data_IF_250815791927
#
_entry.id   IF_250815791927
#
_cell.length_a   1.000
_cell.length_b   1.000
_cell.length_c   1.000
_cell.angle_alpha   90.00
_cell.angle_beta   90.00
_cell.angle_gamma   90.00
#
_symmetry.space_group_name_H-M   'P 1'
#
loop_
_entity.id
_entity.type
_entity.pdbx_description
1 polymer ?
#
# COMPACT_ATOMS: atom_id res chain seq x y z
N UNK A 1 24.99 51.16 15.16
CA UNK A 1 26.28 51.13 15.49
C UNK A 1 27.27 50.56 14.22
N UNK A 2 27.94 50.92 13.11
CA UNK A 2 28.81 50.85 12.06
C UNK A 2 30.49 50.44 12.90
N UNK A 3 31.37 49.95 12.92
CA UNK A 3 32.39 50.09 13.12
C UNK A 3 33.11 48.56 14.16
N UNK A 4 31.75 48.08 14.56
CA UNK A 4 31.74 46.50 15.56
C UNK A 4 32.97 45.41 14.85
N UNK A 5 33.83 44.62 15.25
CA UNK A 5 34.24 43.58 14.99
C UNK A 5 33.92 42.30 15.50
N UNK A 6 33.10 41.31 14.47
CA UNK A 6 32.66 40.17 14.61
C UNK A 6 33.79 39.15 14.33
N UNK A 7 33.45 37.96 15.39
CA UNK A 7 34.15 36.43 14.92
C UNK A 7 33.27 35.75 15.07
N UNK A 8 33.19 34.96 13.66
CA UNK A 8 32.06 33.60 13.50
C UNK A 8 33.00 32.21 13.59
N UNK A 9 32.48 31.58 15.00
CA UNK A 9 32.85 30.16 14.64
C UNK A 9 31.59 29.39 14.17
N UNK A 10 32.63 28.54 13.27
CA UNK A 10 31.28 27.95 12.39
C UNK A 10 31.68 26.43 12.63
N UNK A 11 30.61 25.57 12.35
CA UNK A 11 30.66 23.97 12.27
C UNK A 11 30.20 23.53 10.94
N UNK A 12 30.59 22.56 10.21
CA UNK A 12 29.78 21.79 9.20
C UNK A 12 28.62 21.07 9.55
N UNK A 13 28.71 20.68 11.04
CA UNK A 13 27.76 20.17 11.33
C UNK A 13 26.97 20.58 11.89
N UNK A 14 26.32 22.28 11.81
CA UNK A 14 25.77 22.93 12.13
C UNK A 14 24.43 22.99 11.31
N UNK A 15 22.61 22.65 11.65
CA UNK A 15 21.79 22.59 10.65
C UNK A 15 20.99 23.77 10.99
N UNK A 16 20.06 24.49 10.10
CA UNK A 16 19.81 25.90 10.83
C UNK A 16 18.51 25.24 11.67
N UNK A 17 17.95 26.08 12.47
CA UNK A 17 17.08 25.43 13.65
C UNK A 17 16.07 26.62 12.98
N UNK A 18 14.45 25.97 13.56
CA UNK A 18 13.46 27.09 13.08
C UNK A 18 13.45 28.26 13.95
N UNK A 19 14.00 28.16 14.98
CA UNK A 19 14.02 28.97 16.39
C UNK A 19 14.97 29.99 15.89
N UNK A 20 15.78 30.02 15.06
CA UNK A 20 16.54 31.30 14.69
C UNK A 20 15.84 32.39 14.06
N UNK A 21 14.31 32.13 13.45
CA UNK A 21 13.75 33.52 13.02
C UNK A 21 13.50 34.18 13.93
N UNK A 22 13.53 33.89 15.59
CA UNK A 22 13.45 34.60 16.46
C UNK A 22 14.22 35.73 16.54
N UNK A 23 15.02 35.92 16.25
CA UNK A 23 16.27 36.78 16.66
C UNK A 23 16.86 37.65 15.61
N UNK A 24 16.65 36.78 14.12
CA UNK A 24 17.36 37.67 12.86
C UNK A 24 16.36 38.24 12.46
N UNK A 25 16.84 39.51 12.12
CA UNK A 25 16.25 41.25 11.78
C UNK A 25 16.27 40.90 10.41
N UNK A 26 17.28 40.78 9.35
CA UNK A 26 17.45 40.97 8.35
C UNK A 26 16.57 39.80 7.20
N UNK A 27 15.90 40.58 6.10
CA UNK A 27 14.87 39.81 5.60
C UNK A 27 15.72 38.96 4.91
N UNK A 28 16.99 39.18 4.08
CA UNK A 28 18.11 37.84 3.53
C UNK A 28 17.91 36.63 4.17
N UNK A 29 18.57 37.20 5.37
CA UNK A 29 18.91 35.91 6.30
C UNK A 29 17.78 35.03 6.39
N UNK A 30 16.44 36.06 7.19
CA UNK A 30 15.28 35.08 7.24
C UNK A 30 15.09 34.22 6.16
N UNK A 31 14.56 34.50 4.95
CA UNK A 31 14.41 34.12 3.44
C UNK A 31 15.32 32.39 3.40
N UNK A 32 16.73 32.84 3.35
CA UNK A 32 17.66 32.11 3.64
C UNK A 32 17.42 30.39 4.51
N UNK A 33 17.21 31.19 5.61
CA UNK A 33 16.97 30.43 7.17
C UNK A 33 15.61 29.23 6.64
N UNK A 34 14.75 29.94 6.03
CA UNK A 34 13.16 29.16 6.08
C UNK A 34 13.67 28.47 4.45
N UNK A 35 14.39 28.93 3.33
CA UNK A 35 14.61 28.03 2.37
C UNK A 35 15.21 26.77 3.05
N UNK A 36 16.43 26.72 3.32
CA UNK A 36 17.52 25.94 3.86
C UNK A 36 15.56 24.77 4.69
N UNK A 37 15.57 24.98 5.72
CA UNK A 37 15.00 24.18 6.66
C UNK A 37 13.74 23.70 5.47
N UNK A 38 13.06 24.01 4.67
CA UNK A 38 12.00 23.43 3.45
C UNK A 38 12.77 22.38 2.80
N UNK A 39 13.94 22.72 2.15
CA UNK A 39 15.05 22.18 1.57
C UNK A 39 15.18 20.60 2.61
N UNK A 40 15.61 20.57 3.95
CA UNK A 40 16.00 19.56 4.79
C UNK A 40 14.51 19.17 4.80
N UNK A 41 13.00 19.49 4.83
CA UNK A 41 11.85 18.92 4.95
C UNK A 41 11.56 17.80 3.57
N UNK A 42 11.80 18.62 2.60
CA UNK A 42 11.36 17.94 1.76
C UNK A 42 12.74 16.95 1.43
N UNK A 43 13.90 16.86 1.73
CA UNK A 43 15.01 15.89 1.78
C UNK A 43 13.94 14.63 2.36
N UNK A 44 13.91 14.73 3.96
CA UNK A 44 13.10 14.04 4.50
C UNK A 44 11.75 13.35 4.10
N UNK A 45 11.22 14.34 3.07
CA UNK A 45 9.88 13.66 2.61
C UNK A 45 10.32 12.73 1.57
N UNK A 46 11.31 12.87 0.67
CA UNK A 46 11.94 12.30 -0.47
C UNK A 46 11.93 10.78 0.24
N UNK A 47 12.52 10.77 1.17
CA UNK A 47 12.94 9.45 1.98
C UNK A 47 12.13 8.89 2.43
N UNK A 48 11.24 9.35 3.09
CA UNK A 48 9.82 8.94 3.59
C UNK A 48 8.79 8.12 2.45
N UNK A 49 9.11 8.61 1.16
CA UNK A 49 8.22 8.10 -0.36
C UNK A 49 9.27 7.03 -0.35
N UNK A 50 10.25 7.31 -0.74
CA UNK A 50 11.24 6.11 -1.01
C UNK A 50 11.06 4.54 -0.19
N UNK A 51 10.87 4.69 1.26
CA UNK A 51 11.13 4.07 2.40
C UNK A 51 9.30 3.10 2.16
N UNK A 52 8.51 4.40 2.02
CA UNK A 52 7.23 3.55 1.67
C UNK A 52 7.03 2.36 0.94
N UNK A 53 7.53 3.43 -0.77
CA UNK A 53 7.80 2.80 -2.08
C UNK A 53 8.46 1.37 -2.12
N UNK A 54 9.57 1.00 -1.10
CA UNK A 54 10.67 0.00 -1.17
C UNK A 54 9.47 -1.31 -0.08
N UNK A 55 8.76 -0.84 0.36
CA UNK A 55 7.63 -2.05 1.77
C UNK A 55 6.39 -2.20 0.54
N UNK A 56 6.20 -1.30 0.22
CA UNK A 56 5.16 -1.54 -0.79
C UNK A 56 5.27 -2.76 -2.29
N UNK A 57 6.47 -2.17 -2.47
CA UNK A 57 7.06 -3.14 -3.86
C UNK A 57 7.36 -4.95 -3.15
N UNK A 58 8.26 -4.55 -1.78
CA UNK A 58 8.58 -5.76 -0.96
C UNK A 58 7.05 -6.95 -0.49
N UNK A 59 6.32 -5.77 -0.90
CA UNK A 59 4.72 -6.83 -0.20
C UNK A 59 4.16 -6.77 -1.66
N UNK A 60 4.03 -6.83 -3.05
CA UNK A 60 3.78 -6.80 -4.33
C UNK A 60 2.38 -6.22 -4.33
N UNK A 61 2.80 -4.74 -3.78
CA UNK A 61 1.34 -4.36 -3.81
C UNK A 61 1.22 -2.97 -4.69
N UNK A 62 0.30 -3.09 -5.54
CA UNK A 62 0.95 -1.88 -7.06
C UNK A 62 0.11 -0.57 -6.15
N UNK A 63 1.22 0.46 -6.13
CA UNK A 63 0.45 2.04 -5.63
C UNK A 63 -0.71 2.49 -6.89
N UNK A 64 -2.00 2.45 -6.15
CA UNK A 64 -2.61 3.29 -6.99
C UNK A 64 -2.63 4.54 -6.17
N UNK A 65 -2.65 5.52 -6.96
CA UNK A 65 -1.89 7.17 -6.54
C UNK A 65 -3.93 7.85 -5.80
N UNK A 66 -4.78 6.90 -6.18
CA UNK A 66 -6.23 7.89 -5.53
C UNK A 66 -6.52 7.18 -4.12
N UNK A 67 -5.95 5.60 -4.88
CA UNK A 67 -6.28 5.47 -3.24
C UNK A 67 -5.30 5.54 -1.74
N UNK A 68 -4.16 6.03 -2.04
CA UNK A 68 -2.95 6.35 -1.43
C UNK A 68 -3.54 7.87 -0.81
N UNK A 69 -3.81 9.01 -1.82
CA UNK A 69 -4.62 10.23 -1.46
C UNK A 69 -5.46 10.09 -0.43
N UNK A 70 -6.67 9.19 -0.76
CA UNK A 70 -7.93 8.59 0.30
C UNK A 70 -6.84 8.46 2.33
N UNK A 71 -5.91 7.59 2.32
CA UNK A 71 -5.18 6.89 3.00
C UNK A 71 -4.32 8.08 4.00
N UNK A 72 -4.01 9.28 2.98
CA UNK A 72 -3.64 10.12 3.58
C UNK A 72 -4.32 10.65 4.11
N UNK A 73 -5.79 11.06 3.40
CA UNK A 73 -6.35 11.96 4.20
C UNK A 73 -7.14 11.34 5.44
N UNK A 74 -7.15 10.18 5.31
CA UNK A 74 -8.22 9.26 6.54
C UNK A 74 -7.37 9.42 7.79
N UNK A 75 -5.65 8.86 7.23
CA UNK A 75 -4.78 9.44 8.63
C UNK A 75 -4.50 11.00 9.03
N UNK A 76 -5.56 12.03 8.44
CA UNK A 76 -5.48 12.94 8.96
C UNK A 76 -4.51 14.43 8.45
N UNK A 77 -3.66 13.84 7.61
CA UNK A 77 -2.39 14.57 7.14
C UNK A 77 -3.50 15.77 6.03
N UNK A 78 -2.88 16.90 6.39
CA UNK A 78 -2.76 18.10 5.37
C UNK A 78 -2.40 18.14 3.58
N UNK A 79 -1.16 17.69 3.79
CA UNK A 79 -0.55 17.14 2.64
C UNK A 79 0.00 16.24 2.75
N UNK A 80 0.56 15.77 1.04
CA UNK A 80 1.13 14.75 0.92
C UNK A 80 3.20 14.42 1.01
N UNK A 81 3.39 15.87 0.81
CA UNK A 81 4.63 16.05 1.86
C UNK A 81 4.86 16.12 3.42
N UNK A 82 3.38 16.22 4.28
CA UNK A 82 4.15 16.27 5.36
C UNK A 82 3.54 15.20 6.21
N UNK A 83 2.70 13.70 5.09
CA UNK A 83 2.79 12.41 5.37
C UNK A 83 4.09 11.98 5.39
N UNK A 84 4.65 11.90 3.84
CA UNK A 84 6.08 11.43 4.01
C UNK A 84 6.76 11.69 5.09
N UNK A 85 6.75 13.01 5.53
CA UNK A 85 8.24 13.63 6.30
C UNK A 85 7.81 13.14 7.69
N UNK A 86 6.51 12.26 7.98
CA UNK A 86 5.80 12.22 8.88
C UNK A 86 6.77 10.70 9.16
N UNK A 87 6.38 9.44 7.84
CA UNK A 87 7.44 8.29 7.62
C UNK A 87 8.97 8.94 7.27
N UNK A 88 9.43 9.75 7.07
CA UNK A 88 10.89 9.62 7.06
C UNK A 88 11.43 10.05 8.53
N UNK A 89 11.09 10.52 8.98
CA UNK A 89 11.19 11.23 10.73
C UNK A 89 10.60 9.84 11.72
N UNK A 90 10.21 8.78 11.81
CA UNK A 90 9.29 7.73 11.76
C UNK A 90 8.35 8.04 12.92
N UNK A 91 7.51 8.97 12.90
CA UNK A 91 6.49 9.39 13.80
C UNK A 91 5.40 8.01 13.15
N UNK A 92 5.50 7.65 11.75
CA UNK A 92 4.42 7.29 11.67
C UNK A 92 4.74 5.92 11.10
N UNK A 93 4.38 4.78 11.22
CA UNK A 93 4.86 3.34 10.87
C UNK A 93 4.20 3.11 9.59
N UNK A 94 5.14 2.27 8.33
CA UNK A 94 5.19 2.33 7.57
C UNK A 94 3.62 0.35 7.04
N UNK A 95 4.04 -0.01 8.64
CA UNK A 95 2.85 -1.26 8.53
C UNK A 95 1.50 -0.86 8.75
N UNK A 96 1.44 -0.31 9.60
CA UNK A 96 -0.03 0.85 9.92
C UNK A 96 -0.33 1.54 8.72
N UNK A 97 0.27 2.16 7.79
CA UNK A 97 0.04 2.67 6.70
C UNK A 97 -0.61 1.53 5.50
N UNK A 98 0.24 0.44 5.90
CA UNK A 98 -0.67 -0.69 4.59
C UNK A 98 -0.94 -1.17 4.61
N UNK A 99 -1.83 -1.40 6.41
CA UNK A 99 -3.14 -1.98 6.44
C UNK A 99 -4.36 -1.28 6.62
N UNK A 100 -3.96 0.44 6.56
CA UNK A 100 -4.80 1.30 6.39
C UNK A 100 -5.13 1.11 5.00
N UNK A 101 -4.34 1.37 4.15
CA UNK A 101 -4.21 1.17 2.32
C UNK A 101 -5.15 -0.26 2.09
N UNK A 102 -4.63 -1.25 2.44
CA UNK A 102 -5.66 -2.81 2.30
C UNK A 102 -6.75 -2.02 2.42
N UNK A 103 -7.15 -1.93 3.86
CA UNK A 103 -8.61 -1.51 4.31
C UNK A 103 -9.80 -0.94 3.64
N UNK A 104 -8.48 0.52 2.93
CA UNK A 104 -9.28 1.26 1.86
C UNK A 104 -9.91 -0.07 0.68
N UNK A 105 -8.55 -0.40 -0.12
CA UNK A 105 -8.54 -1.12 -1.07
C UNK A 105 -9.98 -2.33 -0.76
N UNK A 106 -10.08 -2.84 -0.34
CA UNK A 106 -11.69 -3.74 0.76
C UNK A 106 -12.57 -3.17 0.17
N UNK A 107 -12.55 -2.08 1.17
CA UNK A 107 -13.51 -1.12 0.85
C UNK A 107 -14.30 -0.62 -0.28
N UNK A 108 -13.26 -0.55 -1.64
CA UNK A 108 -13.51 0.22 -2.48
C UNK A 108 -13.98 -1.73 -3.77
N UNK A 109 -12.51 -2.48 -3.29
CA UNK A 109 -14.11 -3.52 -4.30
C UNK A 109 -14.42 -4.37 -3.66
N UNK A 110 -15.62 -4.20 -2.59
CA UNK A 110 -17.30 -4.13 -2.58
C UNK A 110 -16.79 -5.94 -1.58
N UNK A 111 -15.78 -6.34 -1.91
CA UNK A 111 -15.35 -7.61 -1.03
C UNK A 111 -16.02 -7.74 0.26
N UNK A 112 -17.30 -7.80 0.55
CA UNK A 112 -17.56 -8.97 1.75
C UNK A 112 -17.18 -10.50 1.20
N UNK A 113 -15.59 -10.50 2.18
CA UNK A 113 -15.56 -11.75 2.21
C UNK A 113 -16.59 -12.98 2.43
N UNK A 114 -16.90 -13.68 1.19
CA UNK A 114 -18.17 -14.60 0.94
C UNK A 114 -17.50 -15.29 2.23
N UNK A 115 -18.28 -15.35 3.31
CA UNK A 115 -17.96 -16.57 3.99
C UNK A 115 -17.53 -17.74 3.52
N UNK A 116 -16.67 -18.41 3.59
CA UNK A 116 -15.94 -19.61 2.98
C UNK A 116 -16.73 -20.61 3.32
N UNK A 117 -18.05 -20.99 2.28
CA UNK A 117 -18.78 -21.86 2.33
C UNK A 117 -18.48 -23.38 2.23
N UNK A 118 -18.19 -23.59 3.18
CA UNK A 118 -17.28 -25.06 3.97
C UNK A 118 -17.63 -25.73 2.44
N UNK A 119 -16.68 -26.45 2.10
CA UNK A 119 -16.72 -27.60 1.15
C UNK A 119 -18.15 -28.46 1.50
N UNK A 120 -18.29 -28.92 2.92
CA UNK A 120 -18.96 -29.57 3.45
C UNK A 120 -20.81 -29.74 3.80
N UNK A 121 -21.21 -28.29 2.72
CA UNK A 121 -22.34 -28.47 2.70
C UNK A 121 -23.03 -28.33 0.72
N UNK A 122 -21.99 -28.59 0.34
CA UNK A 122 -22.20 -28.98 -1.52
C UNK A 122 -22.55 -30.74 -1.28
N UNK A 123 -24.73 -30.44 -1.66
CA UNK A 123 -25.02 -31.67 -2.08
C UNK A 123 -25.12 -31.17 -3.23
N UNK A 124 -24.63 -32.49 -3.90
CA UNK A 124 -24.79 -32.68 -5.54
C UNK A 124 -26.09 -33.10 -5.82
N UNK A 125 -27.44 -32.37 -6.07
CA UNK A 125 -28.37 -32.84 -6.43
C UNK A 125 -28.69 -33.13 -7.94
N UNK A 126 -28.60 -34.42 -8.05
CA UNK A 126 -28.51 -35.17 -9.30
C UNK A 126 -29.76 -34.41 -9.73
N UNK A 127 -30.05 -33.01 -10.86
CA UNK A 127 -31.53 -33.12 -11.47
C UNK A 127 -31.54 -34.44 -12.51
N UNK A 128 -32.25 -35.05 -12.27
CA UNK A 128 -33.25 -36.07 -13.16
C UNK A 128 -33.76 -35.55 -13.82
N UNK A 129 -33.49 -35.10 -15.11
CA UNK A 129 -33.65 -34.24 -16.65
C UNK A 129 -34.26 -36.00 -16.94
N UNK A 130 -35.67 -35.80 -16.79
CA UNK A 130 -36.85 -37.06 -17.56
C UNK A 130 -37.08 -36.25 -18.80
N UNK A 131 -35.91 -36.25 -19.56
CA UNK A 131 -36.23 -36.12 -21.61
C UNK A 131 -35.54 -36.92 -21.93
N UNK A 132 -36.03 -37.70 -23.21
CA UNK A 132 -34.99 -38.33 -23.74
C UNK A 132 -34.35 -38.43 -24.76
N UNK A 133 -33.43 -38.42 -24.77
CA UNK A 133 -32.16 -37.91 -25.75
C UNK A 133 -31.55 -39.07 -26.10
N UNK A 134 -31.67 -39.76 -27.80
CA UNK A 134 -31.59 -40.58 -28.10
C UNK A 134 -30.06 -40.68 -29.17
N UNK A 135 -30.04 -42.45 -28.75
CA UNK A 135 -29.08 -43.01 -29.42
C UNK A 135 -27.68 -42.47 -29.43
N UNK A 136 -26.79 -44.26 -28.28
CA UNK A 136 -25.44 -44.42 -28.33
C UNK A 136 -24.85 -43.79 -27.17
N UNK A 137 -25.19 -44.34 -26.02
CA UNK A 137 -24.15 -44.87 -24.94
C UNK A 137 -24.12 -46.39 -24.54
N UNK A 138 -23.29 -47.28 -24.64
CA UNK A 138 -23.37 -48.12 -24.29
C UNK A 138 -23.11 -48.07 -23.17
N UNK A 139 -23.78 -48.73 -21.74
CA UNK A 139 -23.31 -48.43 -20.48
C UNK A 139 -23.00 -50.23 -20.70
N UNK A 140 -22.01 -50.39 -20.33
CA UNK A 140 -21.35 -51.94 -20.07
C UNK A 140 -21.84 -52.75 -18.49
N UNK A 141 -23.34 -52.64 -17.93
CA UNK A 141 -22.79 -53.23 -17.09
C UNK A 141 -22.53 -54.32 -16.30
N UNK A 142 -22.14 -54.08 -15.20
CA UNK A 142 -21.16 -54.96 -14.69
C UNK A 142 -21.77 -56.95 -14.29
N UNK A 143 -22.10 -57.39 -15.24
CA UNK A 143 -22.08 -59.33 -15.46
C UNK A 143 -21.84 -59.82 -16.83
N UNK A 144 -20.17 -59.58 -17.38
CA UNK A 144 -19.89 -60.14 -18.35
C UNK A 144 -19.71 -61.64 -17.84
N UNK A 145 -20.38 -62.49 -17.42
CA UNK A 145 -20.15 -64.40 -17.09
C UNK A 145 -20.61 -65.01 -19.04
N UNK A 146 -19.65 -65.34 -19.38
CA UNK A 146 -19.75 -66.43 -20.69
C UNK A 146 -19.82 -65.83 -22.06
N UNK A 147 -18.88 -65.52 -22.48
CA UNK A 147 -18.54 -65.23 -23.90
C UNK A 147 -16.68 -65.79 -24.42
N UNK A 148 -17.25 -67.42 -24.86
CA UNK A 148 -15.79 -67.70 -25.35
C UNK A 148 -15.49 -67.10 -26.94
N UNK A 149 -14.21 -66.15 -27.43
CA UNK A 149 -13.91 -65.65 -28.56
C UNK A 149 -13.06 -67.12 -29.06
N UNK A 150 -13.73 -67.12 -30.24
CA UNK A 150 -12.04 -67.90 -31.28
C UNK A 150 -11.88 -66.84 -32.29
N UNK A 151 -10.61 -66.54 -32.58
CA UNK A 151 -10.14 -65.46 -33.36
C UNK A 151 -9.69 -66.28 -34.70
N UNK A 152 -9.98 -65.48 -35.46
CA UNK A 152 -9.58 -65.95 -37.33
C UNK A 152 -8.10 -65.22 -37.70
#
# INVERSE_FOLDING_TARGET
>A
QSGDTVEISTSPSQIPKLDWLNFVVTTKARNKIKQTINELNNRVSELGKELLQRRFKNRKIDIDEAMLMRTIKKLGYRTVTDFYTAIGNEQLDITSVIAEYDAIERAESGEKKAEGRSAEEFSLQYQEDNQPATDDILIIGDNIKGINYRLS
#
